data_IF_349629892069
#
_entry.id   IF_349629892069
#
_cell.length_a   1.000
_cell.length_b   1.000
_cell.length_c   1.000
_cell.angle_alpha   90.00
_cell.angle_beta   90.00
_cell.angle_gamma   90.00
#
_symmetry.space_group_name_H-M   'P 1'
#
loop_
_entity.id
_entity.type
_entity.pdbx_description
1 polymer ?
#
# COMPACT_ATOMS: atom_id res chain seq x y z
N UNK A 1 7.92 21.37 -16.49
CA UNK A 1 8.25 19.66 -16.31
C UNK A 1 6.75 19.21 -17.03
N UNK A 2 7.34 18.58 -18.15
CA UNK A 2 5.81 17.43 -18.78
C UNK A 2 6.20 15.83 -18.05
N UNK A 3 4.61 15.97 -17.41
CA UNK A 3 4.21 14.74 -16.18
C UNK A 3 3.38 13.75 -17.45
N UNK A 4 4.29 12.54 -18.21
CA UNK A 4 3.80 10.90 -18.51
C UNK A 4 3.94 10.20 -18.17
N UNK A 5 1.80 9.58 -18.31
CA UNK A 5 1.87 8.28 -17.79
C UNK A 5 2.13 7.45 -18.84
N UNK A 6 2.93 6.70 -19.17
CA UNK A 6 3.26 5.34 -19.99
C UNK A 6 2.39 4.67 -20.09
N UNK A 7 1.40 4.21 -18.44
CA UNK A 7 0.48 3.21 -18.10
C UNK A 7 -1.17 3.82 -19.11
N UNK A 8 -0.86 5.00 -18.87
CA UNK A 8 -2.47 5.58 -19.42
C UNK A 8 -1.93 6.09 -21.04
N UNK A 9 -1.46 5.25 -22.07
CA UNK A 9 -1.20 5.99 -23.46
C UNK A 9 -2.48 5.11 -23.98
N UNK A 10 -3.24 4.55 -23.62
CA UNK A 10 -4.16 4.12 -24.33
C UNK A 10 -5.45 4.55 -23.33
N UNK A 11 -6.53 5.12 -24.36
CA UNK A 11 -7.82 5.50 -23.72
C UNK A 11 -8.60 4.22 -23.03
N UNK A 12 -9.20 4.42 -21.71
CA UNK A 12 -10.04 3.08 -21.82
C UNK A 12 -10.58 2.50 -22.46
N UNK A 13 -11.88 3.50 -23.65
CA UNK A 13 -12.14 3.09 -24.27
C UNK A 13 -11.58 2.24 -25.47
N UNK A 14 -10.62 2.56 -25.99
CA UNK A 14 -9.33 1.43 -26.83
C UNK A 14 -8.82 0.60 -26.24
N UNK A 15 -9.00 0.11 -25.68
CA UNK A 15 -8.68 -1.36 -24.50
C UNK A 15 -9.23 -2.64 -25.16
N UNK A 16 -8.58 -2.50 -26.35
CA UNK A 16 -9.10 -4.31 -27.11
C UNK A 16 -7.86 -5.17 -27.18
N UNK A 17 -8.13 -5.81 -27.84
CA UNK A 17 -7.27 -7.46 -28.47
C UNK A 17 -5.74 -6.82 -28.48
N UNK A 18 -5.59 -5.23 -28.83
CA UNK A 18 -4.18 -4.80 -29.30
C UNK A 18 -3.95 -3.61 -28.98
N UNK A 19 -4.16 -3.78 -27.47
CA UNK A 19 -3.13 -2.67 -26.64
C UNK A 19 -1.41 -2.53 -26.47
N UNK A 20 -0.99 -3.79 -26.57
CA UNK A 20 0.21 -3.62 -26.49
C UNK A 20 0.50 -2.82 -28.21
N UNK A 21 0.19 -3.42 -29.08
CA UNK A 21 1.09 -2.37 -30.49
C UNK A 21 0.52 -1.15 -30.69
N UNK A 22 -0.84 -0.74 -29.72
CA UNK A 22 -1.69 0.52 -29.84
C UNK A 22 -0.62 1.33 -28.72
N UNK A 23 0.03 0.80 -27.56
CA UNK A 23 0.94 1.65 -26.55
C UNK A 23 1.73 1.95 -27.53
N UNK A 24 2.37 1.32 -27.79
CA UNK A 24 3.76 0.78 -28.93
C UNK A 24 3.78 1.97 -29.86
N UNK A 25 2.68 2.21 -30.44
CA UNK A 25 2.56 3.15 -31.54
C UNK A 25 2.11 4.68 -31.55
N UNK A 26 1.32 4.70 -29.79
CA UNK A 26 1.68 6.15 -29.15
C UNK A 26 2.62 6.87 -28.65
N UNK A 27 3.67 5.53 -27.68
CA UNK A 27 4.50 5.95 -27.56
C UNK A 27 6.11 6.55 -28.36
N UNK A 28 5.88 5.55 -29.80
CA UNK A 28 6.79 6.58 -30.39
C UNK A 28 6.39 7.73 -31.34
N UNK A 29 4.94 7.58 -31.42
CA UNK A 29 4.45 9.18 -31.73
C UNK A 29 4.57 10.03 -30.92
N UNK A 30 4.30 9.94 -30.06
CA UNK A 30 4.84 10.97 -28.48
C UNK A 30 6.66 11.32 -28.91
N UNK A 31 7.36 10.12 -28.76
CA UNK A 31 8.65 10.65 -28.88
C UNK A 31 8.89 11.46 -30.43
N UNK A 32 8.60 10.64 -31.42
CA UNK A 32 8.75 12.12 -32.45
C UNK A 32 8.52 13.11 -32.23
N UNK A 33 7.08 13.64 -32.06
CA UNK A 33 6.37 14.52 -31.75
C UNK A 33 7.54 15.26 -30.52
N UNK A 34 7.92 14.85 -29.96
CA UNK A 34 9.04 15.59 -28.69
C UNK A 34 9.98 16.08 -29.28
N UNK A 35 11.07 15.23 -30.18
CA UNK A 35 11.91 15.27 -30.97
C UNK A 35 11.89 16.01 -32.26
N UNK A 36 10.81 15.86 -32.72
CA UNK A 36 10.52 17.24 -33.94
C UNK A 36 10.29 19.02 -33.01
N UNK A 37 9.97 18.96 -32.30
CA UNK A 37 9.82 19.69 -31.13
C UNK A 37 11.01 20.68 -30.85
N UNK A 38 12.01 19.85 -30.21
CA UNK A 38 13.13 19.45 -29.89
C UNK A 38 14.16 19.31 -31.66
N UNK A 39 14.10 19.92 -32.46
CA UNK A 39 14.93 19.65 -33.59
C UNK A 39 15.51 19.21 -33.86
N UNK A 40 15.04 17.52 -33.95
CA UNK A 40 15.65 16.32 -34.02
C UNK A 40 16.19 15.45 -33.06
N UNK A 41 17.41 17.35 -32.28
CA UNK A 41 18.41 16.63 -30.88
C UNK A 41 17.54 15.65 -29.68
N UNK A 42 16.27 16.14 -29.22
CA UNK A 42 15.15 15.77 -28.26
C UNK A 42 15.88 16.37 -27.08
N UNK A 43 15.89 15.55 -25.66
CA UNK A 43 16.42 16.15 -24.47
C UNK A 43 17.78 16.01 -24.30
N UNK A 44 18.36 16.74 -23.57
CA UNK A 44 20.00 16.88 -22.74
C UNK A 44 19.84 15.71 -22.09
N UNK A 45 18.13 15.45 -20.83
CA UNK A 45 18.37 15.11 -19.90
C UNK A 45 16.84 14.38 -19.62
N UNK A 46 17.19 13.22 -19.03
CA UNK A 46 15.43 13.09 -19.23
C UNK A 46 16.02 12.32 -17.54
N UNK A 47 14.71 12.81 -16.93
CA UNK A 47 15.22 12.38 -15.13
C UNK A 47 13.95 11.36 -15.21
N UNK A 48 14.00 10.62 -14.24
CA UNK A 48 12.82 9.20 -14.13
C UNK A 48 12.55 8.71 -13.08
N UNK A 49 11.83 9.17 -12.19
CA UNK A 49 11.52 9.08 -10.83
C UNK A 49 11.12 7.53 -10.68
N UNK A 50 11.11 6.48 -9.52
CA UNK A 50 10.69 5.36 -9.41
C UNK A 50 11.02 4.32 -10.70
N UNK A 51 12.48 4.73 -11.14
CA UNK A 51 13.06 3.64 -12.02
C UNK A 51 12.81 2.02 -12.23
N UNK A 52 12.33 2.09 -10.56
CA UNK A 52 11.71 0.52 -10.73
C UNK A 52 10.74 -0.25 -11.24
N UNK A 53 9.69 0.92 -11.53
CA UNK A 53 9.00 0.70 -12.93
C UNK A 53 9.29 -0.39 -14.33
N UNK A 54 10.71 0.17 -14.87
CA UNK A 54 11.16 -0.89 -15.95
C UNK A 54 11.70 -1.62 -15.35
N UNK A 55 11.79 -2.53 -14.04
CA UNK A 55 12.21 -3.82 -14.21
C UNK A 55 12.20 -4.88 -14.65
N UNK A 56 10.62 -4.71 -15.11
CA UNK A 56 9.74 -6.45 -16.28
C UNK A 56 10.06 -6.28 -17.27
N UNK A 57 10.96 -5.95 -17.88
CA UNK A 57 11.77 -5.46 -19.22
C UNK A 57 10.96 -6.86 -20.73
N UNK A 58 10.97 -8.22 -19.84
CA UNK A 58 10.94 -9.21 -20.45
C UNK A 58 8.91 -9.55 -20.35
N UNK A 59 8.48 -8.47 -19.85
CA UNK A 59 6.82 -8.87 -19.19
C UNK A 59 6.36 -8.49 -20.28
N UNK A 60 4.97 -8.97 -20.49
CA UNK A 60 4.32 -8.48 -21.98
C UNK A 60 3.09 -6.97 -21.74
N UNK A 61 3.74 -6.01 -20.67
CA UNK A 61 2.75 -5.22 -20.13
C UNK A 61 3.02 -4.43 -21.08
N UNK A 62 1.48 -3.08 -20.87
CA UNK A 62 1.51 -2.21 -21.93
C UNK A 62 2.33 -1.24 -21.70
N UNK A 63 3.28 -1.04 -20.14
CA UNK A 63 4.44 0.08 -19.97
C UNK A 63 5.31 -0.14 -20.77
N UNK A 64 5.99 -1.58 -20.42
CA UNK A 64 7.10 -1.25 -20.87
C UNK A 64 7.63 -2.06 -22.48
N UNK A 65 6.79 -1.77 -23.22
CA UNK A 65 6.44 -2.27 -24.80
C UNK A 65 6.32 -0.38 -24.74
N UNK A 66 5.26 0.74 -24.68
CA UNK A 66 5.65 1.71 -24.64
C UNK A 66 6.81 2.58 -23.83
N UNK A 67 7.01 1.89 -23.08
CA UNK A 67 9.02 2.65 -22.44
C UNK A 67 9.62 2.59 -23.57
N UNK A 68 9.77 1.11 -24.45
CA UNK A 68 10.85 0.67 -25.19
C UNK A 68 11.19 2.09 -26.42
N UNK A 69 9.69 2.03 -27.11
CA UNK A 69 9.46 2.76 -28.20
C UNK A 69 9.38 4.55 -27.69
N UNK A 70 8.79 4.52 -26.14
CA UNK A 70 9.12 6.37 -26.70
C UNK A 70 10.48 6.08 -25.49
N UNK A 71 11.58 5.83 -24.85
CA UNK A 71 12.70 6.30 -25.04
C UNK A 71 13.99 5.54 -26.23
N UNK A 72 13.15 4.94 -27.19
CA UNK A 72 14.20 5.05 -28.25
C UNK A 72 15.53 4.59 -28.26
N UNK A 73 16.16 4.19 -29.04
CA UNK A 73 17.77 3.48 -29.17
C UNK A 73 18.60 3.99 -29.97
N UNK A 74 19.49 4.25 -30.30
CA UNK A 74 20.59 5.03 -31.43
C UNK A 74 20.30 6.30 -31.63
N UNK A 75 20.22 6.77 -33.18
CA UNK A 75 19.96 8.13 -33.46
C UNK A 75 18.18 8.18 -33.18
N UNK A 76 17.48 7.42 -32.73
CA UNK A 76 16.50 7.61 -31.85
C UNK A 76 15.86 8.20 -30.86
N UNK A 77 17.12 8.26 -29.72
CA UNK A 77 16.78 8.28 -28.22
C UNK A 77 16.24 9.25 -28.29
N UNK A 78 15.15 9.68 -27.20
CA UNK A 78 14.57 10.95 -26.71
C UNK A 78 15.92 11.68 -25.78
N UNK A 79 16.69 11.41 -25.58
CA UNK A 79 17.53 11.90 -24.97
C UNK A 79 19.17 11.70 -25.00
N UNK A 80 19.86 12.38 -24.70
CA UNK A 80 21.35 12.16 -24.31
C UNK A 80 21.37 11.75 -23.45
N UNK A 81 21.42 12.33 -22.38
CA UNK A 81 21.31 12.08 -20.91
C UNK A 81 20.06 11.26 -20.06
N UNK A 82 20.39 10.43 -19.06
CA UNK A 82 19.33 9.35 -18.22
C UNK A 82 19.68 9.85 -16.74
N UNK A 83 19.12 10.25 -16.24
CA UNK A 83 19.29 10.15 -14.47
C UNK A 83 18.28 9.63 -13.32
N UNK A 84 18.24 7.96 -13.25
CA UNK A 84 17.39 7.33 -12.84
C UNK A 84 17.31 7.44 -11.17
N UNK A 85 16.18 7.95 -10.49
CA UNK A 85 15.92 7.92 -9.75
C UNK A 85 15.49 6.37 -8.69
N UNK A 86 15.77 5.51 -7.79
CA UNK A 86 15.05 4.84 -7.17
C UNK A 86 15.78 4.64 -6.12
N UNK A 87 14.74 4.21 -5.36
CA UNK A 87 15.27 3.54 -3.47
C UNK A 87 15.42 1.98 -3.45
N UNK A 88 14.89 1.85 -4.94
CA UNK A 88 15.19 0.08 -4.82
C UNK A 88 15.03 -0.65 -6.11
N UNK A 89 16.42 -0.90 -7.12
CA UNK A 89 16.67 -0.71 -8.15
C UNK A 89 16.59 -2.26 -8.26
N UNK A 90 16.85 -3.36 -7.29
CA UNK A 90 16.70 -4.38 -6.58
C UNK A 90 15.27 -4.89 -6.09
N UNK A 91 14.32 -5.37 -6.72
CA UNK A 91 12.96 -5.78 -6.00
C UNK A 91 13.19 -6.93 -5.67
N UNK A 92 13.20 -8.24 -7.24
CA UNK A 92 13.12 -9.53 -6.75
C UNK A 92 14.01 -10.03 -6.61
N UNK A 93 14.96 -9.45 -8.10
CA UNK A 93 16.05 -10.18 -8.63
C UNK A 93 17.08 -9.38 -8.75
N UNK A 94 18.02 -9.30 -8.56
CA UNK A 94 19.46 -8.93 -9.19
C UNK A 94 19.66 -8.16 -10.52
N UNK A 95 18.96 -9.36 -11.18
CA UNK A 95 18.65 -9.03 -12.90
C UNK A 95 17.98 -7.86 -13.33
N UNK A 96 17.07 -7.00 -12.32
CA UNK A 96 16.30 -5.96 -11.88
C UNK A 96 17.30 -4.63 -12.94
N UNK A 97 18.03 -5.12 -12.53
CA UNK A 97 19.49 -4.17 -12.44
C UNK A 97 19.16 -3.19 -14.33
N UNK A 98 19.55 -4.68 -14.55
CA UNK A 98 20.16 -5.29 -16.06
C UNK A 98 19.24 -4.79 -16.78
N UNK A 99 17.44 -4.95 -16.50
CA UNK A 99 16.43 -4.55 -16.83
C UNK A 99 16.45 -2.86 -16.83
N UNK A 100 16.10 -2.29 -15.93
CA UNK A 100 16.25 -1.16 -15.73
C UNK A 100 17.45 -0.22 -16.95
N UNK A 101 18.60 -0.42 -16.43
CA UNK A 101 19.52 -0.38 -17.43
C UNK A 101 19.47 -0.32 -19.47
N UNK A 102 18.55 -1.03 -19.52
CA UNK A 102 18.79 -1.81 -20.63
C UNK A 102 17.82 -1.28 -21.56
N UNK A 103 17.40 -0.01 -21.42
CA UNK A 103 16.32 1.08 -21.88
C UNK A 103 17.44 2.70 -22.14
N UNK A 104 18.56 2.24 -21.86
CA UNK A 104 19.90 3.81 -21.76
C UNK A 104 20.83 3.23 -22.20
N UNK A 105 21.59 2.34 -22.18
CA UNK A 105 22.72 1.85 -22.72
C UNK A 105 22.58 0.75 -23.06
N UNK A 106 23.30 0.65 -24.47
CA UNK A 106 23.88 -0.39 -25.61
C UNK A 106 24.04 -1.64 -24.49
N UNK A 107 23.87 -3.00 -25.58
CA UNK A 107 23.37 -4.26 -25.47
C UNK A 107 24.65 -4.79 -25.25
N UNK A 108 25.86 -4.54 -25.29
CA UNK A 108 26.99 -4.92 -25.40
C UNK A 108 28.30 -4.69 -23.99
N UNK A 109 27.40 -3.44 -23.43
CA UNK A 109 27.66 -2.80 -22.60
C UNK A 109 27.36 -3.67 -21.19
N UNK A 110 26.19 -4.08 -21.17
CA UNK A 110 25.51 -4.56 -20.16
C UNK A 110 25.29 -6.38 -20.01
N UNK A 111 25.63 -7.23 -21.23
CA UNK A 111 25.79 -8.38 -21.31
C UNK A 111 26.76 -8.71 -20.75
N UNK A 112 28.46 -7.75 -21.01
CA UNK A 112 29.82 -8.17 -20.26
C UNK A 112 29.83 -7.89 -18.32
N UNK A 113 28.91 -7.31 -18.06
CA UNK A 113 28.92 -7.00 -16.56
C UNK A 113 27.86 -7.67 -15.88
N UNK A 114 28.46 -8.41 -14.67
CA UNK A 114 27.55 -8.39 -13.54
C UNK A 114 26.50 -7.17 -13.01
N UNK A 115 25.41 -7.72 -12.37
CA UNK A 115 24.35 -6.44 -11.73
C UNK A 115 25.34 -5.47 -10.48
N UNK A 116 26.07 -6.52 -10.03
CA UNK A 116 27.30 -5.08 -8.70
C UNK A 116 28.40 -4.60 -9.63
N UNK A 117 28.82 -4.72 -10.73
CA UNK A 117 30.17 -3.76 -11.65
C UNK A 117 28.82 -2.56 -12.27
N UNK A 118 27.36 -3.35 -12.90
CA UNK A 118 27.20 -2.34 -13.08
C UNK A 118 26.57 -1.22 -11.65
N UNK A 119 26.19 -1.52 -10.63
CA UNK A 119 25.82 -0.59 -9.57
C UNK A 119 27.11 0.33 -9.45
N UNK A 120 28.34 -0.44 -9.17
CA UNK A 120 29.59 0.46 -8.80
C UNK A 120 29.86 1.40 -10.48
N UNK A 121 29.39 0.95 -11.08
CA UNK A 121 29.57 2.21 -12.51
C UNK A 121 28.59 3.16 -12.43
N UNK A 122 27.22 2.80 -12.41
CA UNK A 122 25.97 4.04 -12.43
C UNK A 122 25.57 4.46 -11.02
N UNK A 123 25.43 3.28 -9.92
CA UNK A 123 25.10 3.37 -8.81
C UNK A 123 25.06 4.76 -8.05
N UNK A 124 24.46 5.22 -7.67
CA UNK A 124 24.85 5.95 -6.18
C UNK A 124 24.39 5.98 -4.47
N UNK A 125 24.56 5.60 -3.86
CA UNK A 125 23.50 4.71 -2.71
C UNK A 125 24.46 5.07 -1.45
N UNK A 126 23.43 6.26 -1.00
CA UNK A 126 23.99 6.82 0.55
C UNK A 126 22.90 6.12 1.70
N UNK A 127 23.36 5.78 2.84
CA UNK A 127 22.93 5.95 3.93
C UNK A 127 22.13 6.49 4.74
N UNK A 128 21.10 6.17 4.75
CA UNK A 128 20.65 7.44 6.02
C UNK A 128 20.81 7.38 7.28
N UNK A 129 21.79 8.43 7.37
CA UNK A 129 22.33 8.30 8.96
C UNK A 129 21.29 10.02 9.77
N UNK A 130 21.00 9.33 11.30
CA UNK A 130 20.84 10.78 11.66
C UNK A 130 22.09 11.16 12.77
N UNK A 131 21.74 12.21 13.11
CA UNK A 131 22.72 13.09 13.97
C UNK A 131 22.31 12.95 15.41
N UNK A 132 22.79 12.39 16.42
CA UNK A 132 22.12 12.33 17.43
C UNK A 132 23.51 12.87 18.25
N UNK A 133 23.78 13.19 19.46
CA UNK A 133 24.25 14.22 20.33
C UNK A 133 25.41 13.70 20.36
N UNK A 134 26.05 12.47 20.33
CA UNK A 134 27.70 12.04 20.20
C UNK A 134 27.76 12.04 18.84
N UNK A 135 27.12 11.21 18.32
CA UNK A 135 27.40 10.32 16.79
C UNK A 135 25.99 10.68 15.86
N UNK A 136 26.84 9.98 14.35
CA UNK A 136 25.61 9.60 13.69
C UNK A 136 25.27 8.51 14.09
N UNK A 137 24.16 8.12 13.66
CA UNK A 137 23.41 6.51 13.74
C UNK A 137 22.84 6.19 12.62
N UNK A 138 23.23 4.87 12.62
CA UNK A 138 22.50 4.70 10.88
C UNK A 138 20.63 3.83 11.34
N UNK A 139 20.12 3.63 10.66
CA UNK A 139 18.82 3.19 10.55
C UNK A 139 18.72 1.61 11.61
N UNK A 140 19.47 0.62 11.86
CA UNK A 140 19.64 -0.13 12.55
C UNK A 140 19.82 0.39 13.80
N UNK A 141 20.55 1.21 14.33
CA UNK A 141 21.01 1.97 15.62
C UNK A 141 19.43 2.61 16.34
N UNK A 142 19.03 3.13 15.48
CA UNK A 142 17.82 3.89 16.04
C UNK A 142 16.30 3.36 16.02
N UNK A 143 16.12 1.92 15.03
CA UNK A 143 15.24 0.96 15.06
C UNK A 143 14.87 0.54 16.08
N UNK A 144 13.97 0.58 17.05
CA UNK A 144 13.29 -0.08 17.89
C UNK A 144 12.46 -1.48 17.72
N UNK A 145 13.06 -2.64 16.97
CA UNK A 145 12.09 -3.77 16.87
C UNK A 145 11.35 -4.27 17.70
N UNK A 146 10.16 -4.54 17.97
CA UNK A 146 9.56 -4.92 19.01
C UNK A 146 8.68 -5.87 17.96
N UNK A 147 8.82 -7.49 18.93
CA UNK A 147 7.86 -8.22 18.29
C UNK A 147 6.08 -8.02 18.72
N UNK A 148 5.41 -7.82 18.27
CA UNK A 148 3.93 -7.67 18.65
C UNK A 148 3.05 -9.37 18.38
N UNK A 149 3.10 -9.95 19.67
CA UNK A 149 2.79 -11.46 19.21
C UNK A 149 1.21 -11.28 18.68
N UNK A 150 0.83 -12.16 17.98
CA UNK A 150 -0.81 -12.50 17.79
C UNK A 150 -1.05 -13.49 18.98
N UNK A 151 -1.96 -12.76 20.02
CA UNK A 151 -2.54 -13.72 21.49
C UNK A 151 -4.09 -13.44 21.10
N UNK A 152 -4.39 -14.82 21.56
CA UNK A 152 -5.50 -14.86 21.50
C UNK A 152 -6.42 -15.81 23.17
N UNK A 153 -5.58 -15.70 23.95
CA UNK A 153 -5.64 -16.15 24.71
C UNK A 153 -7.15 -16.34 25.97
N UNK A 154 -7.33 -14.87 25.43
CA UNK A 154 -8.54 -13.96 26.28
C UNK A 154 -9.43 -13.94 25.69
N UNK A 155 -9.89 -14.58 24.28
CA UNK A 155 -10.75 -14.09 23.05
C UNK A 155 -10.42 -15.70 22.48
N UNK A 156 -11.13 -16.50 23.03
CA UNK A 156 -11.42 -17.86 21.87
C UNK A 156 -12.28 -18.19 21.15
N UNK A 157 -13.17 -16.67 20.78
CA UNK A 157 -14.25 -17.01 20.17
C UNK A 157 -13.36 -15.87 18.59
N UNK A 158 -12.27 -15.04 18.67
CA UNK A 158 -11.59 -14.69 17.79
C UNK A 158 -10.89 -15.56 17.16
N UNK A 159 -10.39 -16.63 17.95
CA UNK A 159 -9.15 -17.82 17.66
C UNK A 159 -10.23 -18.83 16.48
N UNK A 160 -11.66 -19.04 17.18
CA UNK A 160 -12.28 -19.91 16.29
C UNK A 160 -12.80 -18.93 15.03
N UNK A 161 -12.60 -18.02 14.79
CA UNK A 161 -13.10 -17.29 14.23
C UNK A 161 -11.83 -17.43 12.64
N UNK A 162 -10.85 -16.99 13.45
CA UNK A 162 -9.43 -17.36 12.39
C UNK A 162 -9.43 -19.11 12.12
N UNK A 163 -9.92 -19.78 12.83
CA UNK A 163 -9.73 -21.31 12.49
C UNK A 163 -10.52 -21.52 11.55
N UNK A 164 -11.71 -20.88 11.66
CA UNK A 164 -13.19 -21.06 10.43
C UNK A 164 -12.70 -20.73 9.25
N UNK A 165 -11.69 -19.37 9.31
CA UNK A 165 -11.60 -19.11 8.32
C UNK A 165 -10.61 -19.53 7.25
N UNK A 166 -9.55 -19.61 8.16
CA UNK A 166 -8.22 -20.74 7.33
C UNK A 166 -8.81 -22.01 7.17
N UNK A 167 -10.17 -22.52 7.61
CA UNK A 167 -10.54 -23.86 7.14
C UNK A 167 -11.58 -23.63 6.04
N UNK A 168 -12.09 -22.45 5.76
CA UNK A 168 -12.80 -21.89 4.42
C UNK A 168 -11.98 -21.90 3.31
N UNK A 169 -10.96 -21.09 3.44
CA UNK A 169 -10.02 -21.32 2.28
C UNK A 169 -9.29 -21.97 1.76
N UNK A 170 -9.08 -23.00 2.47
CA UNK A 170 -8.79 -24.56 2.16
C UNK A 170 -9.66 -25.37 1.25
N UNK A 171 -10.66 -25.38 2.07
CA UNK A 171 -11.80 -26.48 1.53
C UNK A 171 -12.85 -25.84 0.43
N UNK A 172 -13.55 -24.04 0.79
CA UNK A 172 -14.37 -23.68 -0.48
C UNK A 172 -13.58 -23.15 -1.56
N UNK A 173 -12.42 -22.77 -1.71
CA UNK A 173 -11.28 -22.35 -2.43
C UNK A 173 -10.24 -22.92 -2.90
N UNK A 174 -10.11 -24.53 -2.46
CA UNK A 174 -8.86 -25.24 -3.03
C UNK A 174 -7.30 -24.98 -3.03
N UNK A 175 -7.50 -23.85 -1.82
CA UNK A 175 -5.88 -23.70 -1.82
C UNK A 175 -5.09 -24.58 -1.71
N UNK A 176 -3.94 -23.97 -2.07
CA UNK A 176 -2.90 -25.56 -1.85
C UNK A 176 -1.76 -24.64 -1.45
N UNK A 177 -0.69 -25.42 -0.54
CA UNK A 177 0.41 -25.24 0.01
C UNK A 177 1.51 -24.63 -0.63
N UNK A 178 1.35 -24.56 -2.04
CA UNK A 178 2.16 -24.25 -3.55
C UNK A 178 1.79 -22.47 -3.89
N UNK A 179 0.86 -22.50 -3.13
CA UNK A 179 0.27 -20.90 -3.22
C UNK A 179 1.18 -20.32 -2.20
N UNK A 180 2.34 -20.31 -2.78
CA UNK A 180 3.38 -19.17 -1.75
C UNK A 180 2.70 -17.38 -1.70
N UNK A 181 1.52 -17.33 -2.21
CA UNK A 181 0.66 -15.98 -2.14
C UNK A 181 -0.47 -16.13 -1.69
N UNK A 182 -0.19 -16.73 -0.32
CA UNK A 182 -0.51 -17.16 1.07
C UNK A 182 -1.09 -15.66 1.71
N UNK A 183 -1.27 -14.42 0.95
CA UNK A 183 -1.26 -13.11 1.32
C UNK A 183 -2.30 -13.34 1.86
N UNK A 184 -2.72 -13.08 3.26
CA UNK A 184 -4.31 -13.32 4.18
C UNK A 184 -4.58 -12.05 4.07
N UNK A 185 -5.22 -11.42 2.94
CA UNK A 185 -5.77 -10.40 3.17
C UNK A 185 -6.43 -9.41 4.17
N UNK A 186 -6.98 -10.66 5.20
CA UNK A 186 -7.60 -10.43 6.57
C UNK A 186 -6.19 -9.64 7.70
N UNK A 187 -5.01 -10.80 7.64
CA UNK A 187 -3.78 -10.33 8.04
C UNK A 187 -3.13 -9.41 8.05
N UNK A 188 -3.17 -9.10 6.56
CA UNK A 188 -2.65 -8.26 5.99
C UNK A 188 -2.80 -7.17 6.04
N UNK A 189 -4.20 -6.68 6.68
CA UNK A 189 -5.33 -5.67 7.41
C UNK A 189 -5.87 -5.31 5.78
N UNK A 190 -6.40 -5.93 5.29
CA UNK A 190 -7.28 -5.43 4.47
C UNK A 190 -9.18 -5.34 4.78
N UNK A 191 -9.24 -6.07 5.44
CA UNK A 191 -10.79 -6.08 5.76
C UNK A 191 -11.33 -6.37 6.63
N UNK A 192 -11.98 -5.93 7.41
CA UNK A 192 -12.60 -6.51 8.66
C UNK A 192 -13.99 -6.60 8.23
N UNK A 193 -14.74 -7.36 7.43
CA UNK A 193 -15.91 -7.34 6.66
C UNK A 193 -17.08 -7.73 7.29
N UNK A 194 -17.26 -6.64 8.83
CA UNK A 194 -18.51 -7.26 9.23
C UNK A 194 -19.24 -5.69 9.42
N UNK A 195 -18.33 -4.26 8.96
CA UNK A 195 -19.25 -2.76 8.62
C UNK A 195 -18.86 -2.58 6.82
N UNK A 196 -20.37 -2.42 6.81
CA UNK A 196 -20.28 -2.01 4.69
C UNK A 196 -19.32 -1.38 4.56
N UNK A 197 -18.61 -1.83 3.05
CA UNK A 197 -18.10 -0.80 2.01
C UNK A 197 -18.93 0.28 2.01
N UNK A 198 -19.62 0.96 2.51
CA UNK A 198 -20.34 2.18 2.66
C UNK A 198 -19.96 2.99 1.90
N UNK A 199 -19.89 3.60 0.63
CA UNK A 199 -19.64 5.13 0.51
C UNK A 199 -18.82 5.50 0.91
N UNK A 200 -17.35 5.13 0.59
CA UNK A 200 -16.20 5.80 0.54
C UNK A 200 -15.02 5.87 -0.81
N UNK A 201 -15.60 5.87 -1.89
CA UNK A 201 -15.32 5.77 -3.09
C UNK A 201 -14.85 7.73 -3.25
N UNK A 202 -15.71 8.40 -2.57
CA UNK A 202 -15.64 9.61 -2.80
C UNK A 202 -15.25 10.81 -2.05
N UNK A 203 -14.28 10.56 -0.89
CA UNK A 203 -14.26 11.48 0.01
C UNK A 203 -12.03 11.60 -0.03
N UNK A 204 -11.64 11.15 -0.68
CA UNK A 204 -10.29 11.21 -0.92
C UNK A 204 -10.44 11.66 -2.48
N UNK A 205 -11.05 13.15 -2.99
CA UNK A 205 -10.61 14.03 -3.96
C UNK A 205 -10.60 14.82 -3.42
N UNK A 206 -9.10 15.30 -3.03
CA UNK A 206 -7.96 16.32 -3.26
C UNK A 206 -6.65 16.07 -2.40
N UNK A 207 -5.59 15.68 -3.70
CA UNK A 207 -4.18 16.08 -3.23
C UNK A 207 -3.55 14.47 -2.48
N UNK A 208 -3.78 13.40 -3.27
CA UNK A 208 -2.54 12.05 -3.52
C UNK A 208 -2.51 12.07 -4.34
N UNK A 209 -1.55 12.37 -5.15
CA UNK A 209 -0.39 12.23 -6.20
C UNK A 209 -0.67 10.32 -6.31
N UNK A 210 -0.85 9.47 -7.51
CA UNK A 210 -0.37 9.05 -8.44
C UNK A 210 0.60 8.03 -7.59
N UNK A 211 0.26 7.28 -6.71
CA UNK A 211 1.05 5.89 -6.63
C UNK A 211 0.68 4.69 -6.97
N UNK A 212 0.68 4.40 -8.26
CA UNK A 212 0.70 3.61 -9.21
C UNK A 212 -1.03 2.67 -9.26
N UNK A 213 -1.26 3.08 -10.12
CA UNK A 213 -2.64 1.87 -10.76
C UNK A 213 -2.28 0.74 -10.31
N UNK A 214 -1.22 -0.38 -10.75
CA UNK A 214 -0.50 -1.82 -10.42
C UNK A 214 -1.45 -1.98 -8.92
N UNK A 215 -0.83 -1.50 -7.76
CA UNK A 215 -1.54 -1.61 -6.73
C UNK A 215 -3.21 -1.46 -6.45
N UNK A 216 -3.97 -0.73 -7.41
CA UNK A 216 -5.22 -0.62 -7.65
C UNK A 216 -5.41 -2.19 -8.02
N UNK A 217 -5.21 -3.03 -8.85
CA UNK A 217 -5.48 -4.10 -9.82
C UNK A 217 -5.25 -5.34 -8.68
N UNK A 218 -4.26 -5.36 -7.65
CA UNK A 218 -4.20 -5.86 -6.87
C UNK A 218 -5.07 -5.84 -5.90
N UNK A 219 -5.57 -5.01 -5.30
CA UNK A 219 -6.88 -4.29 -4.65
C UNK A 219 -8.17 -4.75 -4.74
N UNK A 220 -8.79 -4.69 -6.30
CA UNK A 220 -10.19 -5.42 -6.55
C UNK A 220 -10.09 -6.76 -6.94
N UNK A 221 -10.74 -7.04 -5.93
CA UNK A 221 -11.06 -8.87 -5.68
C UNK A 221 -10.21 -10.40 -5.10
N UNK A 222 -9.55 -10.09 -3.98
CA UNK A 222 -9.04 -10.80 -3.40
C UNK A 222 -10.32 -12.00 -2.98
N UNK A 223 -9.87 -13.13 -3.52
CA UNK A 223 -10.85 -14.53 -3.84
C UNK A 223 -11.69 -14.90 -2.90
N UNK A 224 -10.95 -13.99 -1.80
CA UNK A 224 -11.45 -14.17 -0.05
C UNK A 224 -12.26 -13.75 0.16
N UNK A 225 -12.60 -12.45 0.00
CA UNK A 225 -13.38 -10.85 -0.05
C UNK A 225 -14.76 -11.43 0.51
N UNK A 226 -15.33 -11.67 -0.56
CA UNK A 226 -16.98 -12.93 -0.18
C UNK A 226 -16.96 -13.48 1.19
N UNK A 227 -16.05 -14.44 1.04
CA UNK A 227 -15.88 -15.50 2.44
C UNK A 227 -15.74 -14.86 3.96
N UNK A 228 -14.57 -14.07 3.27
CA UNK A 228 -14.78 -12.91 4.89
C UNK A 228 -15.62 -11.97 5.38
N UNK A 229 -16.38 -11.50 4.40
CA UNK A 229 -17.92 -10.79 4.86
C UNK A 229 -18.79 -11.10 5.56
N UNK A 230 -19.15 -12.81 5.12
CA UNK A 230 -20.09 -13.30 5.51
C UNK A 230 -19.43 -14.08 7.03
N UNK A 231 -18.18 -14.39 6.91
CA UNK A 231 -18.02 -14.70 8.57
C UNK A 231 -17.76 -13.72 9.26
N UNK A 232 -17.52 -12.78 9.16
CA UNK A 232 -17.56 -11.21 9.82
C UNK A 232 -18.93 -10.77 10.17
N UNK A 233 -19.83 -10.63 9.65
CA UNK A 233 -21.15 -11.02 9.53
C UNK A 233 -21.71 -11.56 10.34
N UNK A 234 -21.44 -12.85 10.03
CA UNK A 234 -21.82 -14.20 11.22
C UNK A 234 -21.66 -13.91 13.12
N UNK A 235 -20.13 -13.24 12.95
CA UNK A 235 -19.64 -13.12 14.23
C UNK A 235 -20.31 -12.38 14.16
N UNK A 236 -20.52 -10.51 13.70
CA UNK A 236 -21.42 -9.82 14.07
C UNK A 236 -22.52 -10.09 14.85
N UNK A 237 -23.11 -11.12 14.09
CA UNK A 237 -24.63 -11.40 14.90
C UNK A 237 -24.67 -11.98 16.06
N UNK A 238 -23.58 -12.56 16.13
CA UNK A 238 -23.28 -13.46 17.45
C UNK A 238 -23.08 -12.78 18.36
N UNK A 239 -21.71 -12.21 18.43
CA UNK A 239 -21.61 -11.46 19.54
C UNK A 239 -21.57 -9.76 19.59
N UNK A 240 -22.54 -9.35 18.65
CA UNK A 240 -22.76 -7.74 18.73
C UNK A 240 -21.38 -6.81 18.55
N UNK A 241 -20.43 -7.39 18.33
CA UNK A 241 -18.79 -7.05 17.95
C UNK A 241 -18.57 -7.66 16.59
N UNK A 242 -16.87 -6.59 16.15
CA UNK A 242 -16.38 -6.99 14.63
C UNK A 242 -15.12 -7.89 15.70
N UNK A 243 -14.84 -9.20 14.76
CA UNK A 243 -14.00 -9.78 15.30
C UNK A 243 -12.44 -9.42 15.12
N UNK A 244 -11.55 -9.74 16.58
CA UNK A 244 -10.39 -8.56 16.78
C UNK A 244 -9.14 -8.82 15.46
N UNK A 245 -8.95 -7.93 15.19
CA UNK A 245 -7.66 -7.77 14.38
C UNK A 245 -6.37 -7.71 14.89
N UNK A 246 -5.73 -9.64 15.05
CA UNK A 246 -4.68 -10.17 15.30
C UNK A 246 -3.56 -9.03 15.52
N UNK A 247 -3.33 -8.08 14.34
CA UNK A 247 -2.15 -7.16 14.45
C UNK A 247 -2.70 -5.77 14.99
N UNK A 248 -3.51 -5.63 14.76
CA UNK A 248 -4.17 -4.39 14.95
C UNK A 248 -4.95 -3.81 16.44
N UNK A 249 -4.98 -4.94 16.82
CA UNK A 249 -5.67 -5.05 18.50
C UNK A 249 -4.50 -4.06 19.31
N UNK A 250 -3.39 -5.01 19.44
CA UNK A 250 -2.43 -4.17 20.08
C UNK A 250 -1.83 -2.81 19.96
N UNK A 251 -1.73 -2.63 18.63
CA UNK A 251 -1.40 -1.05 18.19
C UNK A 251 -2.45 -0.28 18.57
N UNK A 252 -3.64 -0.69 18.30
CA UNK A 252 -4.84 0.73 18.90
C UNK A 252 -4.64 0.64 20.24
N UNK A 253 -4.25 -0.69 20.99
CA UNK A 253 -4.22 -0.44 22.68
C UNK A 253 -2.97 -0.09 23.18
N UNK A 254 -1.98 0.23 21.97
CA UNK A 254 -0.41 1.36 22.53
C UNK A 254 -1.14 2.66 21.82
N UNK A 255 -2.07 3.01 21.34
CA UNK A 255 -2.25 4.10 20.89
C UNK A 255 -3.16 4.87 21.88
N UNK A 256 -3.73 4.01 22.88
CA UNK A 256 -4.72 4.55 23.91
C UNK A 256 -4.12 5.24 24.53
N UNK A 257 -4.45 6.35 25.37
CA UNK A 257 -3.86 6.68 26.75
C UNK A 257 -4.64 6.16 27.93
N UNK A 258 -3.87 5.39 28.64
CA UNK A 258 -3.55 5.37 30.36
C UNK A 258 -4.38 6.23 30.99
N UNK A 259 -5.72 6.44 30.57
CA UNK A 259 -6.38 7.29 32.26
C UNK A 259 -6.31 9.04 31.67
N UNK A 260 -6.73 8.98 29.79
CA UNK A 260 -7.36 10.31 29.00
C UNK A 260 -7.16 11.71 30.02
N UNK A 261 -8.21 11.47 31.15
CA UNK A 261 -8.73 12.46 31.67
C UNK A 261 -7.59 13.35 33.26
N UNK A 262 -6.59 12.36 33.42
CA UNK A 262 -5.77 12.90 34.29
C UNK A 262 -4.36 13.89 33.86
N UNK A 263 -3.81 14.69 34.68
CA UNK A 263 -3.31 16.14 34.32
C UNK A 263 -2.02 16.02 34.98
N UNK A 264 -1.00 16.42 34.47
CA UNK A 264 -0.66 16.38 33.05
C UNK A 264 0.65 15.25 32.67
N UNK A 265 0.90 15.00 31.32
CA UNK A 265 1.23 14.02 30.72
C UNK A 265 2.36 14.24 29.71
N UNK A 266 3.41 13.81 29.21
CA UNK A 266 4.25 14.10 28.38
C UNK A 266 3.55 13.92 26.66
N UNK A 267 3.84 14.75 25.89
CA UNK A 267 2.95 15.09 24.46
C UNK A 267 2.93 13.64 23.64
N UNK A 268 4.04 12.75 24.38
CA UNK A 268 4.53 11.56 23.55
C UNK A 268 3.62 10.19 23.84
N UNK A 269 2.75 10.39 25.02
CA UNK A 269 2.49 9.52 25.84
C UNK A 269 0.94 9.37 25.27
N UNK A 270 0.55 10.63 24.70
CA UNK A 270 -1.07 11.18 23.82
C UNK A 270 -0.95 11.28 22.62
N UNK A 271 -0.18 11.79 21.61
CA UNK A 271 0.29 12.01 20.48
C UNK A 271 1.38 10.59 19.72
N UNK A 272 0.76 10.08 18.78
CA UNK A 272 1.68 8.93 18.41
C UNK A 272 1.68 9.10 16.48
N UNK A 273 2.69 9.13 16.32
CA UNK A 273 2.76 9.19 14.59
C UNK A 273 2.90 7.42 14.21
N UNK A 274 1.75 7.09 12.96
CA UNK A 274 1.96 5.61 13.14
C UNK A 274 2.21 5.86 11.08
N UNK A 275 3.28 5.13 10.68
CA UNK A 275 3.54 4.23 9.57
C UNK A 275 2.85 3.11 9.38
N UNK A 276 2.28 3.48 8.11
CA UNK A 276 1.77 2.30 7.60
C UNK A 276 2.25 1.66 6.10
N UNK A 277 2.14 0.77 5.86
CA UNK A 277 2.80 0.39 4.41
C UNK A 277 1.81 0.48 3.14
N UNK A 278 0.60 -0.05 3.82
CA UNK A 278 -0.78 0.12 2.53
C UNK A 278 -1.78 1.15 3.12
N UNK A 279 -2.68 1.83 2.04
CA UNK A 279 -3.44 2.28 2.01
C UNK A 279 -4.69 2.10 2.94
N UNK A 280 -5.13 0.48 2.75
CA UNK A 280 -6.05 0.07 3.58
C UNK A 280 -6.12 0.09 5.42
N UNK A 281 -4.52 -0.37 5.05
CA UNK A 281 -4.07 -0.29 7.25
C UNK A 281 -4.53 1.06 6.97
N UNK A 282 -4.07 1.97 6.51
CA UNK A 282 -4.23 3.17 7.21
C UNK A 282 -6.04 3.61 7.96
N UNK A 283 -6.48 3.34 6.62
CA UNK A 283 -8.23 3.27 7.01
C UNK A 283 -8.79 2.43 8.46
N UNK A 284 -8.34 1.18 8.28
CA UNK A 284 -8.40 0.05 9.27
C UNK A 284 -8.18 0.82 10.73
N UNK A 285 -6.79 1.14 10.55
CA UNK A 285 -6.34 1.10 11.60
C UNK A 285 -7.14 3.12 12.64
N UNK A 286 -7.18 3.77 11.46
CA UNK A 286 -7.84 5.10 11.80
C UNK A 286 -8.99 4.68 12.26
N UNK A 287 -9.94 4.32 11.60
CA UNK A 287 -11.30 4.00 12.40
C UNK A 287 -11.43 3.20 13.66
N UNK A 288 -10.83 2.06 13.64
CA UNK A 288 -10.38 1.46 15.00
C UNK A 288 -9.90 2.51 16.52
N UNK A 289 -8.95 2.95 16.24
CA UNK A 289 -8.53 4.22 16.84
C UNK A 289 -9.80 5.20 17.10
N UNK A 290 -10.48 5.38 16.16
CA UNK A 290 -11.63 6.63 16.72
C UNK A 290 -12.81 5.51 17.22
N UNK A 291 -12.81 4.11 16.98
CA UNK A 291 -13.87 3.44 17.86
C UNK A 291 -13.40 3.20 19.27
N UNK A 292 -12.03 3.29 19.79
CA UNK A 292 -11.55 2.94 20.60
C UNK A 292 -12.06 4.50 21.38
N UNK A 293 -11.33 5.16 21.26
CA UNK A 293 -11.71 6.74 21.81
C UNK A 293 -13.00 6.82 21.87
N UNK A 294 -13.74 6.95 21.13
CA UNK A 294 -15.56 6.78 21.27
C UNK A 294 -16.07 6.74 22.04
N UNK A 295 -15.26 5.33 22.64
CA UNK A 295 -15.92 4.49 23.35
C UNK A 295 -15.69 4.97 25.07
N UNK A 296 -14.07 5.76 25.31
CA UNK A 296 -13.67 5.86 26.09
C UNK A 296 -14.14 7.27 26.87
N UNK A 297 -14.19 8.39 25.47
CA UNK A 297 -15.38 10.07 25.48
C UNK A 297 -16.75 9.53 25.72
N UNK A 298 -17.19 8.38 25.00
CA UNK A 298 -18.83 8.31 25.93
C UNK A 298 -18.98 7.90 26.99
N UNK A 299 -17.97 7.38 27.54
CA UNK A 299 -17.77 6.92 28.98
C UNK A 299 -18.41 7.67 30.31
N UNK A 300 -17.66 9.37 29.61
CA UNK A 300 -17.77 10.77 30.34
C UNK A 300 -18.95 10.78 30.10
N UNK A 301 -19.30 11.09 28.89
CA UNK A 301 -20.54 11.82 27.87
C UNK A 301 -21.94 11.39 29.14
N UNK A 302 -22.23 10.30 28.72
CA UNK A 302 -23.30 9.30 29.60
C UNK A 302 -23.52 9.85 30.86
N UNK A 303 -21.97 9.56 31.28
CA UNK A 303 -22.25 9.62 33.19
C UNK A 303 -22.16 11.41 33.52
N UNK A 304 -21.78 11.98 33.11
CA UNK A 304 -22.14 13.43 32.98
C UNK A 304 -23.78 13.60 32.90
N UNK A 305 -24.34 13.21 31.61
CA UNK A 305 -25.75 13.55 32.12
C UNK A 305 -26.58 12.42 33.17
N UNK A 306 -25.56 11.60 34.48
CA UNK A 306 -26.26 11.14 35.51
C UNK A 306 -27.04 9.64 34.47
N UNK A 307 -26.64 9.16 33.19
CA UNK A 307 -26.97 8.03 33.00
C UNK A 307 -25.95 6.82 33.38
N UNK A 308 -26.56 6.03 33.86
CA UNK A 308 -25.43 4.87 34.11
C UNK A 308 -25.62 3.18 32.29
N UNK A 309 -24.64 2.57 32.84
CA UNK A 309 -24.04 1.58 31.72
C UNK A 309 -25.02 0.56 31.02
N UNK A 310 -25.99 0.71 31.85
CA UNK A 310 -27.16 0.44 31.95
C UNK A 310 -28.58 0.58 31.21
N UNK A 311 -28.38 1.55 30.71
CA UNK A 311 -29.80 2.49 30.91
C UNK A 311 -29.83 2.56 29.19
N UNK A 312 -31.08 2.10 29.17
CA UNK A 312 -31.91 1.88 27.56
C UNK A 312 -31.37 2.56 26.39
N UNK A 313 -31.07 3.82 26.76
CA UNK A 313 -30.37 4.84 25.77
C UNK A 313 -29.01 4.55 25.40
N UNK A 314 -28.34 3.70 26.68
CA UNK A 314 -26.67 3.64 26.73
C UNK A 314 -26.23 2.29 25.76
N UNK A 315 -27.74 1.67 26.09
CA UNK A 315 -27.88 0.43 25.34
C UNK A 315 -28.01 0.51 23.66
N UNK A 316 -29.38 1.72 23.10
CA UNK A 316 -29.50 1.72 22.09
C UNK A 316 -28.20 2.36 21.37
N UNK A 317 -27.46 3.18 21.99
CA UNK A 317 -26.09 3.83 21.68
C UNK A 317 -25.46 3.24 21.42
N UNK A 318 -24.85 2.08 21.89
CA UNK A 318 -24.20 1.32 21.61
C UNK A 318 -24.34 0.10 20.86
N UNK A 319 -25.67 -0.17 20.28
CA UNK A 319 -26.07 -0.74 19.50
C UNK A 319 -25.56 0.07 18.21
N UNK A 320 -26.57 1.16 17.61
CA UNK A 320 -26.41 2.20 16.87
C UNK A 320 -24.86 2.75 16.49
N UNK A 321 -23.88 2.34 17.21
CA UNK A 321 -22.79 2.82 17.40
C UNK A 321 -22.09 1.47 16.50
N UNK A 322 -22.50 0.34 16.77
CA UNK A 322 -22.10 -0.55 16.53
C UNK A 322 -22.66 -0.67 14.91
N UNK A 323 -23.63 -0.45 14.36
CA UNK A 323 -24.50 0.11 13.01
C UNK A 323 -24.03 0.98 12.11
N UNK A 324 -23.58 2.61 12.93
CA UNK A 324 -23.54 3.56 12.58
C UNK A 324 -22.12 4.18 11.93
N UNK A 325 -20.87 3.17 12.61
CA UNK A 325 -19.48 3.98 12.01
C UNK A 325 -19.64 3.24 10.60
N UNK A 326 -20.20 3.66 9.53
CA UNK A 326 -20.54 2.84 8.11
C UNK A 326 -20.65 3.96 7.56
N UNK A 327 -21.73 5.59 8.34
CA UNK A 327 -21.77 6.05 7.52
C UNK A 327 -21.53 7.95 8.03
N UNK A 328 -20.57 8.21 8.74
CA UNK A 328 -19.81 9.58 8.92
C UNK A 328 -18.77 9.47 10.00
N UNK A 329 -17.38 9.93 9.07
CA UNK A 329 -16.91 11.27 9.41
C UNK A 329 -15.77 11.07 8.50
#
# INVERSE_FOLDING_TARGET
MARLSLSGLVPQEEKDNNIIAKARANAKKNRNRIRHALDEDGFDLVIIDEAHYFRNKNGKSQRVNAAEEFFGSGATRLADKSLLLTATPSHTHLNDINNILSYFLEVEELEKKAPEVLMQSYGLRRFRRMKGIDRYHSKREYRNEKAIPCDFSERPESEMFFALYQKKLVTELKFTRDNKSLLYGFLEGFESPGRRLGQSDNLVNEQEDDIGEENQKDFSKARDTKMLTRLSEQYFTSYGRSPDHPKYGQLVDMCLPNNLFIAPRDLHEDKHLVFVRRIPSVRELTQRINEAYDAILAVKIYRAWGLEDNDSVVKKWRATSAENHGNGA
#
